data_IF_442109011668
#
_entry.id   IF_442109011668
#
_cell.length_a   1.000
_cell.length_b   1.000
_cell.length_c   1.000
_cell.angle_alpha   90.00
_cell.angle_beta   90.00
_cell.angle_gamma   90.00
#
_symmetry.space_group_name_H-M   'P 1'
#
loop_
_entity.id
_entity.type
_entity.pdbx_description
1 polymer ?
#
# COMPACT_ATOMS: atom_id res chain seq x y z
N UNK A 1 -20.49 -13.12 17.96
CA UNK A 1 -19.43 -13.11 17.06
C UNK A 1 -18.65 -12.07 17.43
N UNK A 2 -17.37 -12.67 17.79
CA UNK A 2 -16.08 -11.84 18.46
C UNK A 2 -16.03 -11.05 17.08
N UNK A 3 -15.74 -9.70 17.06
CA UNK A 3 -15.91 -8.70 15.83
C UNK A 3 -14.13 -9.51 15.63
N UNK A 4 -13.35 -10.03 14.72
CA UNK A 4 -12.08 -9.76 14.60
C UNK A 4 -11.40 -8.36 14.11
N UNK A 5 -10.10 -8.16 14.26
CA UNK A 5 -10.04 -6.83 14.10
C UNK A 5 -8.94 -7.04 12.72
N UNK A 6 -8.55 -5.83 11.99
CA UNK A 6 -7.77 -5.77 11.16
C UNK A 6 -6.46 -5.41 11.68
N UNK A 7 -5.95 -6.42 11.18
CA UNK A 7 -4.10 -6.02 11.77
C UNK A 7 -3.47 -5.78 10.34
N UNK A 8 -2.25 -4.63 10.19
CA UNK A 8 -1.59 -4.13 8.76
C UNK A 8 -0.15 -5.11 9.62
N UNK A 9 0.44 -5.86 8.97
CA UNK A 9 1.94 -6.49 9.00
C UNK A 9 2.87 -6.09 8.28
N UNK A 10 3.68 -5.47 8.41
CA UNK A 10 4.67 -4.61 7.58
C UNK A 10 6.18 -5.64 8.25
N UNK A 11 6.32 -5.63 8.81
CA UNK A 11 7.62 -6.62 9.55
C UNK A 11 7.82 -8.04 9.24
N UNK A 12 8.10 -8.52 10.89
CA UNK A 12 8.45 -10.47 10.76
C UNK A 12 7.29 -11.24 10.80
N UNK A 13 5.85 -9.84 11.12
CA UNK A 13 4.63 -10.87 11.15
C UNK A 13 4.37 -11.36 9.52
N UNK A 14 5.03 -10.32 8.36
CA UNK A 14 5.06 -11.58 7.14
C UNK A 14 5.49 -12.95 7.03
N UNK A 15 5.91 -13.51 7.62
CA UNK A 15 6.62 -14.76 8.04
C UNK A 15 5.81 -15.48 8.65
N UNK A 16 5.41 -16.55 8.15
CA UNK A 16 4.36 -17.27 9.12
C UNK A 16 5.24 -18.10 9.98
N UNK A 17 6.55 -18.48 9.96
CA UNK A 17 7.42 -19.31 10.68
C UNK A 17 7.83 -18.73 11.60
N UNK A 18 7.99 -17.01 11.60
CA UNK A 18 8.36 -16.83 12.61
C UNK A 18 7.49 -16.30 13.96
N UNK A 19 6.05 -16.34 13.12
CA UNK A 19 4.64 -16.03 14.04
C UNK A 19 4.75 -17.39 14.90
N UNK A 20 4.48 -18.35 13.99
CA UNK A 20 4.00 -20.10 14.48
C UNK A 20 5.51 -20.26 15.52
N UNK A 21 6.23 -19.71 15.50
CA UNK A 21 7.44 -19.89 16.38
C UNK A 21 7.25 -19.08 17.72
N UNK A 22 6.75 -17.83 17.57
CA UNK A 22 6.59 -17.53 18.80
C UNK A 22 5.12 -17.58 19.49
N UNK A 23 4.14 -18.56 18.92
CA UNK A 23 3.31 -19.07 19.56
C UNK A 23 3.79 -20.22 20.29
N UNK A 24 4.28 -21.30 19.66
CA UNK A 24 5.26 -22.48 20.51
C UNK A 24 5.88 -22.14 21.47
N UNK A 25 6.59 -20.88 21.30
CA UNK A 25 7.56 -20.31 22.64
C UNK A 25 6.51 -19.72 23.80
N UNK A 26 5.53 -19.25 23.44
CA UNK A 26 4.20 -18.91 24.43
C UNK A 26 3.03 -19.64 24.38
N UNK A 27 3.04 -20.82 24.51
CA UNK A 27 1.50 -22.00 24.65
C UNK A 27 0.57 -21.10 23.68
N UNK A 28 0.86 -20.42 22.40
CA UNK A 28 -0.28 -19.92 22.39
C UNK A 28 -1.08 -20.31 20.90
N UNK A 29 -2.35 -20.16 20.35
CA UNK A 29 -2.49 -20.92 19.10
C UNK A 29 -1.87 -19.60 17.90
N UNK A 30 -1.77 -20.21 16.85
CA UNK A 30 -0.85 -18.97 15.87
C UNK A 30 -2.62 -18.96 14.72
N UNK A 31 -3.62 -20.12 15.08
CA UNK A 31 -4.42 -20.26 13.76
C UNK A 31 -5.47 -18.78 13.89
N UNK A 32 -5.29 -18.07 15.05
CA UNK A 32 -6.05 -16.34 14.94
C UNK A 32 -5.86 -15.38 14.13
N UNK A 33 -4.65 -15.94 13.95
CA UNK A 33 -3.63 -14.40 12.61
C UNK A 33 -3.82 -14.69 11.29
N UNK A 34 -5.28 -14.77 10.57
CA UNK A 34 -5.20 -15.22 9.37
C UNK A 34 -5.15 -14.15 8.04
N UNK A 35 -4.38 -14.27 7.40
CA UNK A 35 -3.73 -13.60 6.39
C UNK A 35 -4.85 -13.28 5.23
N UNK A 36 -5.98 -11.88 5.05
CA UNK A 36 -6.85 -11.69 4.48
C UNK A 36 -6.29 -11.37 2.83
N UNK A 37 -5.25 -10.26 2.98
CA UNK A 37 -4.66 -10.28 1.50
C UNK A 37 -3.66 -8.92 1.35
N UNK A 38 -2.58 -8.85 0.70
CA UNK A 38 -1.75 -7.63 0.48
C UNK A 38 -2.23 -6.58 0.62
N UNK A 39 -1.62 -5.15 1.58
CA UNK A 39 -2.02 -4.07 1.54
C UNK A 39 -0.94 -3.32 1.62
N UNK A 40 -1.60 -2.07 1.59
CA UNK A 40 -0.79 -0.87 1.13
C UNK A 40 -0.93 0.01 2.43
N UNK A 41 0.01 0.02 3.00
CA UNK A 41 -0.28 1.81 4.45
C UNK A 41 0.06 2.80 3.58
N UNK A 42 -0.85 3.77 3.85
CA UNK A 42 -0.77 4.73 3.06
C UNK A 42 -0.48 5.68 4.22
N UNK A 43 0.87 6.47 3.44
CA UNK A 43 1.45 7.42 3.86
C UNK A 43 2.55 7.85 4.77
N UNK A 44 3.11 5.97 4.99
CA UNK A 44 4.23 5.54 5.58
C UNK A 44 5.13 5.06 4.62
N UNK A 45 6.92 5.18 5.68
CA UNK A 45 7.97 4.57 5.07
C UNK A 45 8.84 4.14 6.31
N UNK A 46 9.24 2.50 5.41
CA UNK A 46 9.91 1.66 6.75
C UNK A 46 11.19 2.53 6.95
N UNK A 47 11.10 2.11 8.47
CA UNK A 47 12.36 2.78 9.02
C UNK A 47 13.01 1.57 10.44
N UNK A 48 14.38 1.79 10.40
CA UNK A 48 15.01 1.17 10.98
C UNK A 48 15.78 2.10 12.13
N UNK A 49 14.97 2.42 13.28
CA UNK A 49 15.93 3.66 14.37
C UNK A 49 15.45 3.01 15.60
N UNK A 50 15.28 1.77 15.72
CA UNK A 50 15.01 0.76 16.90
C UNK A 50 15.87 0.05 17.50
N UNK A 51 16.72 -0.24 18.15
CA UNK A 51 17.90 -1.95 18.49
C UNK A 51 16.87 -2.45 19.01
N UNK A 52 16.22 -3.73 18.85
CA UNK A 52 15.55 -4.81 19.06
C UNK A 52 16.86 -5.68 20.47
N UNK A 53 16.53 -5.74 20.85
CA UNK A 53 17.91 -7.23 21.95
C UNK A 53 16.94 -8.54 21.88
N UNK A 54 16.20 -8.64 21.24
CA UNK A 54 15.05 -10.01 20.88
C UNK A 54 15.79 -10.32 19.53
N UNK A 55 16.08 -9.22 18.79
CA UNK A 55 16.46 -9.73 17.08
C UNK A 55 18.13 -9.08 17.09
N UNK A 56 18.51 -9.02 17.83
CA UNK A 56 20.05 -8.23 18.25
C UNK A 56 20.87 -7.65 16.99
N UNK A 57 19.63 -6.47 16.90
CA UNK A 57 19.78 -5.16 15.70
C UNK A 57 18.77 -4.44 15.78
N UNK A 58 18.47 -3.60 14.33
CA UNK A 58 17.42 -2.66 14.15
C UNK A 58 16.17 -3.87 13.85
N UNK A 59 15.08 -3.19 14.78
CA UNK A 59 13.60 -3.65 14.29
C UNK A 59 12.94 -2.92 13.07
N UNK A 60 11.83 -3.22 12.60
CA UNK A 60 11.16 -2.23 11.41
C UNK A 60 10.29 -1.32 12.00
N UNK A 61 10.20 -0.85 11.73
CA UNK A 61 9.02 0.51 12.08
C UNK A 61 8.32 0.97 10.78
N UNK A 62 6.93 1.65 11.17
CA UNK A 62 6.53 2.51 9.82
C UNK A 62 6.25 4.07 10.30
N UNK A 63 6.95 4.93 9.32
CA UNK A 63 6.90 6.45 10.46
C UNK A 63 6.54 7.18 9.29
N UNK A 64 5.14 7.99 9.46
CA UNK A 64 4.54 8.67 8.82
C UNK A 64 5.54 10.20 7.95
N UNK A 65 4.86 10.26 6.95
CA UNK A 65 5.36 11.13 5.80
C UNK A 65 4.45 12.05 5.02
N UNK A 66 3.93 11.72 4.07
CA UNK A 66 2.63 12.31 3.31
C UNK A 66 2.17 11.59 2.67
N UNK A 67 1.13 11.57 2.52
CA UNK A 67 -0.32 10.97 1.51
C UNK A 67 0.20 10.51 -0.29
N UNK A 68 1.45 10.42 -0.45
CA UNK A 68 1.69 10.46 -1.64
C UNK A 68 3.11 9.43 -1.70
N UNK A 69 2.78 8.80 -0.58
CA UNK A 69 3.87 7.32 -0.19
C UNK A 69 2.94 6.30 -0.03
N UNK A 70 3.21 4.83 0.24
CA UNK A 70 2.93 3.89 0.72
C UNK A 70 3.77 2.53 1.05
N UNK A 71 3.64 1.59 2.11
CA UNK A 71 4.49 1.10 2.47
C UNK A 71 3.92 -0.05 2.32
N UNK A 72 4.39 -1.38 1.43
CA UNK A 72 3.85 -2.34 1.52
C UNK A 72 3.49 -3.69 2.10
N UNK A 73 2.80 -4.63 2.81
CA UNK A 73 2.23 -5.56 3.56
C UNK A 73 1.13 -6.57 3.11
N UNK A 74 1.11 -7.09 4.83
CA UNK A 74 -0.42 -7.50 4.54
C UNK A 74 -1.13 -7.79 5.96
N UNK A 75 -3.13 -7.18 5.49
CA UNK A 75 -4.24 -7.29 5.98
C UNK A 75 -4.42 -8.12 6.67
N UNK A 76 -4.29 -8.74 7.97
CA UNK A 76 -4.73 -10.05 8.63
C UNK A 76 -6.23 -9.72 9.44
N UNK A 77 -6.94 -10.35 9.43
CA UNK A 77 -8.04 -10.68 10.23
C UNK A 77 -7.67 -11.54 11.42
N UNK A 78 -7.73 -10.61 12.97
CA UNK A 78 -7.08 -11.03 13.92
C UNK A 78 -8.48 -11.68 15.04
N UNK A 79 -8.02 -12.36 15.55
CA UNK A 79 -8.99 -13.11 17.26
C UNK A 79 -8.28 -12.07 18.53
N UNK A 80 -8.98 -12.41 19.31
CA UNK A 80 -9.04 -11.81 20.56
C UNK A 80 -7.58 -12.83 21.02
N UNK A 81 -7.30 -13.85 20.94
CA UNK A 81 -6.70 -14.87 21.28
C UNK A 81 -5.14 -14.10 20.64
N UNK A 82 -4.75 -14.39 19.10
CA UNK A 82 -4.05 -14.09 18.47
C UNK A 82 -3.71 -12.12 18.74
N UNK A 83 -4.31 -11.44 18.78
CA UNK A 83 -3.94 -10.17 19.34
C UNK A 83 -3.79 -10.47 20.51
N UNK A 84 -4.01 -11.06 21.65
CA UNK A 84 -3.38 -10.91 23.16
C UNK A 84 -1.88 -11.30 22.49
N UNK A 85 -1.69 -11.86 21.82
CA UNK A 85 -0.33 -12.64 21.39
C UNK A 85 0.34 -11.65 20.83
N UNK A 86 0.03 -11.11 19.67
CA UNK A 86 0.70 -9.81 18.75
C UNK A 86 1.10 -8.92 20.12
N UNK A 87 0.39 -8.39 21.00
CA UNK A 87 0.29 -7.61 21.80
C UNK A 87 1.63 -7.77 22.59
N UNK A 88 1.84 -8.90 23.69
CA UNK A 88 2.91 -9.62 23.53
C UNK A 88 4.17 -9.36 23.34
N UNK A 89 3.95 -9.94 21.63
CA UNK A 89 5.27 -10.59 20.80
C UNK A 89 5.83 -8.94 20.77
N UNK A 90 5.28 -7.84 20.11
CA UNK A 90 5.41 -6.16 20.05
C UNK A 90 5.86 -5.69 21.39
N UNK A 91 5.89 -6.52 22.44
CA UNK A 91 6.03 -5.57 23.66
C UNK A 91 5.58 -4.66 24.08
N UNK A 92 4.32 -4.25 23.38
CA UNK A 92 3.15 -3.28 23.53
C UNK A 92 2.64 -2.84 25.01
N UNK A 93 2.26 -1.82 25.36
CA UNK A 93 2.92 -0.57 25.03
C UNK A 93 4.52 -0.07 25.48
N UNK A 94 5.08 -0.73 25.93
CA UNK A 94 6.08 -0.54 26.08
C UNK A 94 7.64 -0.42 24.77
N UNK A 95 7.43 -1.25 24.05
CA UNK A 95 8.33 -0.90 22.83
C UNK A 95 8.11 -0.16 21.59
N UNK A 96 6.54 -0.78 21.46
CA UNK A 96 5.72 -0.68 20.08
C UNK A 96 4.36 -0.38 20.74
N UNK A 97 3.69 0.54 20.23
CA UNK A 97 2.62 0.86 20.46
C UNK A 97 1.29 0.81 19.52
N UNK A 98 0.60 0.58 19.75
CA UNK A 98 -0.51 0.41 18.75
C UNK A 98 -0.97 1.58 18.05
N UNK A 99 -0.78 1.73 16.89
CA UNK A 99 -1.68 2.87 16.17
C UNK A 99 -2.96 2.69 14.39
N UNK A 100 -3.99 3.16 14.89
CA UNK A 100 -4.87 2.77 13.85
C UNK A 100 -4.27 4.06 12.56
N UNK A 101 -3.86 3.00 11.54
CA UNK A 101 -3.78 3.57 10.04
C UNK A 101 -4.59 3.27 9.05
N UNK A 102 -4.74 4.08 7.90
CA UNK A 102 -5.44 3.69 6.57
C UNK A 102 -4.36 2.83 5.64
N UNK A 103 -4.86 1.85 5.29
CA UNK A 103 -4.61 0.39 4.74
C UNK A 103 -5.57 0.57 3.12
N UNK A 104 -4.73 0.10 1.95
CA UNK A 104 -5.46 -0.15 0.83
C UNK A 104 -5.05 -1.52 0.33
N UNK A 105 -6.51 -1.96 0.24
CA UNK A 105 -6.41 -3.41 0.09
C UNK A 105 -6.53 -3.82 -1.43
N UNK A 106 -6.39 -5.01 -1.62
CA UNK A 106 -6.18 -5.77 -3.30
C UNK A 106 -7.09 -5.06 -4.01
N UNK A 107 -8.40 -4.93 -3.80
CA UNK A 107 -9.79 -4.96 -3.83
C UNK A 107 -9.94 -3.07 -4.23
N UNK A 108 -8.64 -2.37 -4.27
CA UNK A 108 -8.48 -0.98 -3.80
C UNK A 108 -9.34 0.26 -3.10
N UNK A 109 -10.32 -0.65 -2.33
CA UNK A 109 -10.55 -0.09 -0.98
C UNK A 109 -9.89 0.48 -0.03
N UNK A 110 -10.36 1.64 0.77
CA UNK A 110 -9.71 2.07 1.61
C UNK A 110 -10.37 1.33 2.95
N UNK A 111 -9.42 1.15 4.22
CA UNK A 111 -9.75 -0.01 5.44
C UNK A 111 -8.99 0.95 6.37
N UNK A 112 -9.65 0.73 7.71
CA UNK A 112 -9.00 1.17 9.10
C UNK A 112 -8.55 0.03 9.75
N UNK A 113 -7.19 0.14 9.99
CA UNK A 113 -6.27 -1.02 10.47
C UNK A 113 -5.62 -0.28 11.68
N UNK A 114 -5.16 -1.44 12.67
CA UNK A 114 -4.01 -1.40 13.79
C UNK A 114 -3.08 -1.73 13.50
N UNK A 115 -1.82 -0.71 13.34
CA UNK A 115 -0.37 -1.68 13.60
C UNK A 115 0.57 -1.42 14.81
N UNK A 116 1.65 -1.87 14.52
CA UNK A 116 2.64 -1.21 16.10
C UNK A 116 3.05 -0.32 15.38
N UNK A 117 3.83 0.79 16.28
CA UNK A 117 5.16 1.43 15.44
C UNK A 117 5.52 1.78 16.63
N UNK A 118 6.94 2.26 16.63
CA UNK A 118 7.98 2.20 17.67
C UNK A 118 7.63 3.21 18.95
N UNK A 119 7.70 3.23 20.01
CA UNK A 119 7.43 4.01 20.93
C UNK A 119 8.29 5.16 20.98
N UNK A 120 8.17 6.60 21.25
CA UNK A 120 9.25 7.83 20.99
C UNK A 120 10.28 7.45 21.55
N UNK A 121 10.25 6.82 23.27
CA UNK A 121 11.45 7.00 23.78
C UNK A 121 11.91 5.81 23.42
N UNK A 122 11.66 4.96 22.75
CA UNK A 122 12.93 4.03 22.00
C UNK A 122 13.48 4.72 20.51
N UNK A 123 12.98 5.39 20.28
CA UNK A 123 13.45 6.27 18.55
C UNK A 123 14.83 6.05 18.85
N UNK A 124 16.05 5.87 18.47
CA UNK A 124 17.41 6.08 18.19
C UNK A 124 17.26 7.51 17.33
N UNK A 125 18.28 8.16 17.49
CA UNK A 125 18.65 9.15 16.68
C UNK A 125 19.33 8.64 15.03
N UNK A 126 20.14 8.10 15.57
CA UNK A 126 21.05 6.59 14.53
C UNK A 126 20.43 5.73 13.75
N UNK A 127 20.44 5.25 12.89
CA UNK A 127 20.14 4.41 11.82
C UNK A 127 20.83 2.84 12.62
N UNK A 128 19.41 1.83 13.10
CA UNK A 128 20.06 1.08 13.55
C UNK A 128 20.01 -0.30 12.15
N UNK A 129 21.24 -0.99 12.05
CA UNK A 129 21.44 -2.05 11.26
C UNK A 129 20.44 -3.68 11.37
N UNK A 130 19.35 -3.55 10.73
CA UNK A 130 19.09 -4.85 11.16
C UNK A 130 20.04 -5.96 11.04
N UNK A 131 20.12 -7.24 11.62
CA UNK A 131 20.78 -8.46 11.29
C UNK A 131 20.03 -8.81 9.69
N UNK A 132 20.97 -9.38 9.09
CA UNK A 132 20.91 -10.02 7.72
C UNK A 132 19.25 -11.44 8.06
N UNK A 133 19.39 -11.95 8.83
CA UNK A 133 18.48 -12.81 9.38
C UNK A 133 16.86 -12.07 9.40
N UNK A 134 16.88 -11.16 10.00
CA UNK A 134 15.66 -10.52 10.52
C UNK A 134 15.14 -9.55 9.13
N UNK A 135 16.42 -9.01 8.21
CA UNK A 135 15.87 -8.55 7.19
C UNK A 135 15.58 -9.23 6.17
N UNK A 136 16.07 -10.93 5.85
CA UNK A 136 15.56 -11.53 5.35
C UNK A 136 14.07 -11.74 5.28
N UNK A 137 13.31 -11.76 6.73
CA UNK A 137 12.00 -12.44 6.97
C UNK A 137 11.10 -11.20 6.45
N UNK A 138 11.77 -10.32 6.60
CA UNK A 138 11.06 -9.14 5.49
C UNK A 138 10.58 -8.98 4.29
N UNK A 139 12.23 -9.04 4.01
CA UNK A 139 12.51 -9.41 2.04
C UNK A 139 11.68 -10.26 1.90
N UNK A 140 11.72 -11.71 2.06
CA UNK A 140 11.06 -12.88 1.74
C UNK A 140 9.84 -13.04 1.60
N UNK A 141 9.07 -12.79 2.86
CA UNK A 141 7.43 -11.80 3.05
C UNK A 141 7.30 -10.80 2.34
N UNK A 142 7.61 -10.27 1.90
CA UNK A 142 7.47 -9.17 1.00
C UNK A 142 7.30 -9.49 -0.35
N UNK A 143 8.85 -10.16 -1.22
CA UNK A 143 8.77 -11.40 -2.37
C UNK A 143 7.85 -12.02 -2.32
N UNK A 144 7.48 -12.91 -1.39
CA UNK A 144 6.64 -14.23 -1.83
C UNK A 144 5.29 -13.90 -1.81
N UNK A 145 5.09 -12.46 -1.50
CA UNK A 145 3.49 -12.07 -2.14
C UNK A 145 3.65 -11.38 -3.44
N UNK A 146 4.57 -10.99 -3.85
CA UNK A 146 4.79 -10.16 -5.32
C UNK A 146 5.08 -8.46 -4.86
N UNK A 147 5.16 -8.33 -3.66
CA UNK A 147 5.43 -7.23 -3.12
C UNK A 147 6.49 -6.54 -3.53
N UNK A 148 6.61 -5.14 -3.74
CA UNK A 148 7.98 -4.90 -4.21
C UNK A 148 8.97 -4.73 -2.80
N UNK A 149 10.00 -4.84 -3.06
CA UNK A 149 10.74 -4.33 -1.96
C UNK A 149 11.87 -3.38 -1.77
N UNK A 150 12.08 -2.60 -2.65
CA UNK A 150 12.28 -1.04 -3.16
C UNK A 150 12.14 -0.12 -1.62
N UNK A 151 11.10 0.00 -0.74
CA UNK A 151 11.36 0.31 -0.21
C UNK A 151 11.71 -0.06 1.15
N UNK A 152 11.93 -1.70 1.02
CA UNK A 152 13.21 -1.64 2.48
C UNK A 152 14.10 -1.81 1.91
N UNK A 153 14.36 -1.55 0.89
CA UNK A 153 16.01 -1.35 0.25
C UNK A 153 16.45 -0.10 0.71
N UNK A 154 15.67 1.11 0.42
CA UNK A 154 15.71 1.94 0.58
C UNK A 154 15.65 2.83 2.08
N UNK A 155 14.94 1.86 3.23
CA UNK A 155 15.47 1.86 4.52
C UNK A 155 16.57 1.50 4.92
N UNK A 156 16.97 0.61 4.35
CA UNK A 156 18.77 0.01 4.29
C UNK A 156 19.60 1.02 3.72
N UNK A 157 19.42 2.25 3.17
CA UNK A 157 20.35 2.42 2.50
C UNK A 157 20.27 4.14 3.27
N UNK A 158 19.19 4.40 3.99
CA UNK A 158 18.52 5.41 5.03
C UNK A 158 18.06 6.72 3.97
N UNK A 159 17.50 6.13 2.72
CA UNK A 159 16.75 6.83 1.78
C UNK A 159 15.63 7.19 1.85
N UNK A 160 14.72 8.74 2.33
CA UNK A 160 13.67 8.44 2.12
C UNK A 160 12.43 9.16 1.16
N UNK A 161 13.27 10.14 0.32
CA UNK A 161 13.20 10.84 -0.83
C UNK A 161 12.21 10.71 -1.34
N UNK A 162 12.71 9.00 -1.93
CA UNK A 162 12.15 8.43 -3.07
C UNK A 162 10.68 7.33 -2.65
N UNK A 163 9.83 7.74 -3.10
CA UNK A 163 8.24 6.72 -2.87
C UNK A 163 8.86 5.36 -3.54
N UNK A 164 8.02 4.31 -2.63
CA UNK A 164 7.87 3.05 -3.15
C UNK A 164 7.49 2.54 -4.42
N UNK A 165 6.17 3.54 -4.89
CA UNK A 165 5.20 3.49 -6.20
C UNK A 165 5.85 4.60 -6.86
N UNK A 166 6.19 4.63 -8.05
CA UNK A 166 7.03 5.26 -8.62
C UNK A 166 6.02 5.63 -9.92
N UNK A 167 4.59 4.67 -10.21
CA UNK A 167 3.76 4.74 -11.39
C UNK A 167 2.49 4.93 -11.20
N UNK A 168 2.08 5.89 -12.56
CA UNK A 168 0.58 6.44 -11.97
C UNK A 168 -0.07 5.68 -13.59
N UNK A 169 -1.07 4.75 -13.27
CA UNK A 169 -2.35 4.41 -14.39
C UNK A 169 -3.26 5.44 -14.58
N UNK A 170 -3.45 5.52 -15.96
CA UNK A 170 -4.32 6.11 -16.43
C UNK A 170 -5.32 5.72 -17.52
N UNK A 171 -6.36 6.08 -17.92
CA UNK A 171 -7.34 5.47 -19.00
C UNK A 171 -8.54 6.21 -19.56
N UNK A 172 -8.47 7.62 -19.36
CA UNK A 172 -9.16 8.49 -19.35
C UNK A 172 -8.70 9.73 -20.19
N UNK A 173 -8.75 11.11 -19.85
CA UNK A 173 -8.60 12.44 -20.25
C UNK A 173 -7.20 12.33 -19.96
N UNK A 174 -6.18 11.80 -19.28
CA UNK A 174 -5.41 12.13 -18.99
C UNK A 174 -4.10 10.96 -19.67
N UNK A 175 -4.57 10.18 -20.59
CA UNK A 175 -4.03 9.53 -21.60
C UNK A 175 -2.76 10.16 -22.50
N UNK A 176 -2.13 10.48 -22.65
CA UNK A 176 -1.11 10.44 -24.13
C UNK A 176 -1.95 10.66 -25.48
N UNK A 177 -2.68 12.06 -25.85
CA UNK A 177 -3.25 12.55 -27.00
C UNK A 177 -4.58 12.80 -26.27
N UNK A 178 -4.67 12.72 -25.01
CA UNK A 178 -6.16 13.36 -24.53
C UNK A 178 -5.99 14.84 -24.02
N UNK A 179 -7.68 15.23 -23.86
CA UNK A 179 -7.56 16.36 -23.60
C UNK A 179 -6.56 17.39 -22.11
N UNK A 180 -6.48 16.54 -21.10
CA UNK A 180 -5.38 16.71 -20.18
C UNK A 180 -4.14 16.32 -19.60
N UNK A 181 -3.52 15.54 -21.09
CA UNK A 181 -2.32 15.00 -21.18
C UNK A 181 -0.94 15.71 -20.69
N UNK A 182 -1.35 17.16 -21.19
CA UNK A 182 -0.68 18.25 -20.98
C UNK A 182 -0.11 18.70 -19.29
N UNK A 183 -1.14 18.11 -18.94
CA UNK A 183 -0.88 18.66 -17.40
C UNK A 183 -0.22 17.41 -16.38
N UNK A 184 -0.27 16.58 -17.06
CA UNK A 184 0.71 14.84 -16.54
C UNK A 184 2.13 15.05 -17.31
N UNK A 185 1.59 15.45 -18.36
CA UNK A 185 3.15 14.85 -19.62
C UNK A 185 4.64 15.66 -18.75
N UNK A 186 4.80 16.77 -18.31
CA UNK A 186 5.63 17.35 -17.86
C UNK A 186 6.44 16.48 -16.02
N UNK A 187 6.00 15.41 -15.98
CA UNK A 187 6.40 14.68 -14.90
C UNK A 187 6.35 13.10 -15.18
N UNK A 188 6.23 13.12 -16.52
CA UNK A 188 6.17 11.58 -17.17
C UNK A 188 7.55 11.46 -18.06
N UNK A 189 8.69 10.18 -16.84
CA UNK A 189 9.82 9.36 -17.66
C UNK A 189 9.60 8.70 -18.84
N UNK A 190 8.91 8.01 -19.09
CA UNK A 190 7.98 6.85 -19.83
C UNK A 190 6.63 6.45 -19.93
N UNK A 191 5.87 6.02 -20.42
CA UNK A 191 5.04 5.41 -20.89
C UNK A 191 4.92 4.08 -21.55
N UNK A 192 4.14 3.54 -21.25
CA UNK A 192 3.51 2.21 -21.86
C UNK A 192 2.15 2.25 -21.84
N UNK A 193 1.57 1.00 -22.61
CA UNK A 193 0.24 0.48 -22.50
C UNK A 193 0.05 -0.99 -21.65
N UNK A 194 -0.87 -0.62 -21.07
CA UNK A 194 -1.19 -1.53 -20.04
C UNK A 194 -2.90 -1.60 -19.71
N UNK A 195 -3.25 -2.63 -18.88
CA UNK A 195 -4.66 -2.55 -18.05
C UNK A 195 -5.11 -3.34 -16.52
N UNK A 196 -6.09 -2.70 -16.14
CA UNK A 196 -6.07 -3.41 -14.75
C UNK A 196 -7.47 -4.42 -15.04
N UNK A 197 -7.36 -4.67 -13.88
CA UNK A 197 -9.46 -5.33 -13.19
C UNK A 197 -10.02 -4.11 -13.11
N UNK A 198 -11.20 -4.30 -13.53
CA UNK A 198 -12.12 -3.10 -13.34
C UNK A 198 -13.13 -3.13 -14.67
N UNK A 199 -14.23 -2.21 -14.63
CA UNK A 199 -15.41 -1.67 -15.52
C UNK A 199 -14.97 -0.20 -15.51
N UNK A 200 -15.20 0.06 -16.99
CA UNK A 200 -14.92 1.51 -17.36
C UNK A 200 -16.11 2.21 -18.10
N UNK A 201 -16.66 3.40 -17.19
CA UNK A 201 -18.43 3.87 -17.36
C UNK A 201 -18.02 5.43 -18.02
N UNK A 202 -18.91 5.64 -18.98
CA UNK A 202 -19.08 6.81 -19.41
C UNK A 202 -19.61 7.75 -18.99
N UNK A 203 -19.09 9.06 -18.20
CA UNK A 203 -19.62 9.75 -17.25
C UNK A 203 -20.24 11.45 -18.31
N UNK A 204 -20.33 11.08 -19.93
CA UNK A 204 -20.38 12.06 -20.46
C UNK A 204 -19.15 12.91 -20.91
N UNK A 205 -18.05 13.46 -20.26
CA UNK A 205 -17.01 14.47 -20.69
C UNK A 205 -16.03 13.62 -20.26
N UNK A 206 -16.01 12.84 -19.66
CA UNK A 206 -14.87 11.91 -18.90
C UNK A 206 -15.50 10.43 -18.87
N UNK A 207 -14.26 9.15 -18.47
CA UNK A 207 -14.57 7.97 -18.29
C UNK A 207 -14.38 7.92 -16.36
N UNK A 208 -15.03 6.93 -16.33
CA UNK A 208 -14.85 6.64 -14.38
C UNK A 208 -14.62 4.89 -14.25
N UNK A 209 -14.09 4.55 -13.39
CA UNK A 209 -13.50 2.94 -13.53
C UNK A 209 -14.45 2.94 -11.97
N UNK A 210 -14.20 1.78 -12.41
CA UNK A 210 -14.58 0.97 -10.98
C UNK A 210 -13.82 -0.64 -10.91
N UNK A 211 -13.43 -0.49 -9.97
CA UNK A 211 -12.50 -1.75 -9.78
C UNK A 211 -13.79 -3.41 -9.85
N UNK A 212 -13.30 -4.13 -10.24
CA UNK A 212 -14.41 -5.51 -10.92
C UNK A 212 -13.48 -6.21 -11.56
N UNK A 213 -14.22 -7.41 -12.26
CA UNK A 213 -13.77 -8.83 -12.94
C UNK A 213 -13.43 -8.11 -14.28
N UNK A 214 -13.92 -7.24 -14.88
CA UNK A 214 -13.87 -6.34 -15.98
C UNK A 214 -12.42 -5.87 -16.67
N UNK A 215 -12.32 -5.39 -17.81
CA UNK A 215 -10.61 -5.02 -18.10
C UNK A 215 -10.92 -3.72 -18.72
N UNK A 216 -10.13 -2.43 -17.99
CA UNK A 216 -9.92 -1.61 -18.33
C UNK A 216 -8.50 -1.08 -19.05
N UNK A 217 -8.68 -0.69 -20.24
CA UNK A 217 -6.92 -0.32 -20.82
C UNK A 217 -6.79 1.00 -20.84
N UNK A 218 -5.54 1.16 -20.89
CA UNK A 218 -5.11 3.13 -20.67
C UNK A 218 -3.41 2.39 -20.42
N UNK A 219 -3.08 3.62 -20.39
CA UNK A 219 -1.36 3.65 -20.02
C UNK A 219 -0.58 3.58 -18.56
N UNK A 220 0.57 2.92 -18.15
CA UNK A 220 1.07 3.24 -17.31
C UNK A 220 2.44 3.97 -17.65
N UNK A 221 2.10 5.00 -16.43
CA UNK A 221 3.24 6.10 -17.07
C UNK A 221 4.17 6.15 -15.77
N UNK A 222 5.41 5.95 -16.09
CA UNK A 222 6.55 5.98 -14.44
C UNK A 222 6.65 7.55 -14.57
N UNK A 223 7.12 7.93 -13.24
CA UNK A 223 7.15 9.26 -12.76
C UNK A 223 8.16 9.30 -12.19
N UNK A 224 8.57 10.82 -12.80
CA UNK A 224 10.46 11.28 -12.15
C UNK A 224 10.26 12.09 -10.65
N UNK A 225 8.86 12.63 -10.61
CA UNK A 225 8.28 13.52 -9.22
C UNK A 225 7.11 12.80 -9.03
N UNK A 226 7.06 12.35 -8.37
CA UNK A 226 5.99 11.36 -7.87
C UNK A 226 4.81 12.63 -7.11
N UNK A 227 5.56 13.06 -5.91
CA UNK A 227 4.35 13.43 -5.20
C UNK A 227 3.88 15.14 -6.03
N UNK A 228 4.86 15.63 -6.46
CA UNK A 228 4.29 17.13 -7.62
C UNK A 228 3.74 16.44 -8.27
N UNK A 229 3.57 15.33 -9.03
CA UNK A 229 2.90 15.10 -10.36
C UNK A 229 1.29 14.50 -9.43
N UNK A 230 1.13 13.92 -8.34
CA UNK A 230 0.11 13.43 -7.80
C UNK A 230 -0.80 14.39 -6.82
N UNK A 231 -0.10 15.55 -6.75
CA UNK A 231 -0.37 16.32 -5.94
C UNK A 231 -1.80 17.54 -7.18
N UNK A 232 -0.34 17.45 -8.47
CA UNK A 232 -1.05 18.31 -9.17
C UNK A 232 -2.51 17.34 -9.77
N UNK A 233 -2.30 16.05 -9.94
CA UNK A 233 -3.43 14.97 -10.49
C UNK A 233 -4.84 14.79 -9.32
N UNK A 234 -4.26 15.06 -8.34
CA UNK A 234 -5.51 15.18 -7.42
C UNK A 234 -6.39 16.41 -7.30
N UNK A 235 -6.00 17.37 -7.69
CA UNK A 235 -6.39 18.93 -7.71
C UNK A 235 -7.45 18.84 -9.28
N UNK A 236 -7.41 17.76 -9.79
CA UNK A 236 -7.48 17.56 -11.25
C UNK A 236 -9.04 16.90 -11.44
N UNK A 237 -8.39 15.71 -10.59
CA UNK A 237 -9.27 14.30 -10.25
C UNK A 237 -10.51 15.19 -8.99
N UNK A 238 -10.09 15.81 -8.41
CA UNK A 238 -10.78 16.20 -7.40
C UNK A 238 -11.02 15.34 -6.10
N UNK A 239 -9.68 14.76 -5.80
CA UNK A 239 -9.33 14.29 -4.79
C UNK A 239 -8.76 14.45 -3.64
N UNK A 240 -9.80 14.55 -2.36
CA UNK A 240 -9.75 15.26 -1.08
C UNK A 240 -8.83 15.21 -0.54
N UNK A 241 -8.18 13.63 -0.46
CA UNK A 241 -7.41 12.79 0.45
C UNK A 241 -7.87 11.92 1.04
N UNK A 242 -7.08 10.86 2.14
CA UNK A 242 -7.51 9.79 2.49
C UNK A 242 -8.62 9.08 3.12
N UNK A 243 -9.99 8.48 3.45
CA UNK A 243 -10.69 8.65 4.56
C UNK A 243 -11.74 9.70 4.17
N UNK A 244 -11.86 10.50 3.18
CA UNK A 244 -12.90 11.62 2.67
C UNK A 244 -13.70 11.23 1.92
N UNK A 245 -15.10 11.10 2.13
CA UNK A 245 -16.26 10.42 1.21
C UNK A 245 -16.82 11.67 -0.03
N UNK A 246 -16.37 12.94 -0.38
CA UNK A 246 -16.63 13.81 -1.26
C UNK A 246 -15.89 13.93 -2.09
N UNK A 247 -14.77 13.02 -2.18
CA UNK A 247 -14.33 13.31 -3.60
C UNK A 247 -14.62 13.05 -4.52
N UNK A 248 -13.85 13.49 -5.73
CA UNK A 248 -14.98 12.90 -7.25
C UNK A 248 -14.56 11.40 -7.62
N UNK A 249 -12.94 12.00 -7.52
CA UNK A 249 -12.63 10.15 -7.82
C UNK A 249 -11.67 10.14 -6.51
N UNK A 250 -11.47 8.76 -5.79
CA UNK A 250 -10.38 8.49 -5.18
C UNK A 250 -9.25 7.50 -5.74
N UNK A 251 -8.44 8.44 -4.63
CA UNK A 251 -6.87 7.50 -5.24
C UNK A 251 -6.56 6.34 -4.76
N UNK A 252 -6.20 5.27 -5.32
CA UNK A 252 -6.09 4.09 -4.73
C UNK A 252 -5.04 3.46 -5.50
N UNK A 253 -4.50 2.01 -5.06
CA UNK A 253 -3.32 1.51 -5.62
C UNK A 253 -3.84 0.18 -6.25
N UNK A 254 -3.33 -0.08 -7.81
CA UNK A 254 -3.72 -1.30 -8.64
C UNK A 254 -2.95 -2.07 -9.23
N UNK A 255 -2.67 -3.25 -9.21
CA UNK A 255 -2.10 -4.02 -9.86
C UNK A 255 -2.11 -3.86 -11.43
N UNK A 256 -1.34 -3.95 -11.93
CA UNK A 256 -1.24 -2.99 -13.21
C UNK A 256 -0.63 -4.26 -14.18
N UNK A 257 -1.08 -4.84 -15.12
CA UNK A 257 -1.05 -5.42 -16.44
C UNK A 257 0.13 -4.81 -17.18
N UNK A 258 1.25 -5.12 -17.75
CA UNK A 258 2.11 -5.06 -19.27
C UNK A 258 2.65 -5.89 -20.06
N UNK A 259 3.03 -5.79 -21.00
CA UNK A 259 3.85 -6.41 -21.80
C UNK A 259 5.08 -7.17 -21.42
N UNK A 260 5.36 -6.43 -19.99
CA UNK A 260 6.84 -6.47 -19.23
C UNK A 260 6.77 -7.56 -17.99
N UNK A 261 4.89 -7.68 -17.85
CA UNK A 261 4.93 -8.25 -16.44
C UNK A 261 3.74 -7.51 -15.72
N UNK A 262 3.97 -7.30 -14.26
CA UNK A 262 3.26 -6.77 -13.20
C UNK A 262 3.51 -5.61 -12.73
N UNK A 263 3.25 -4.72 -12.56
CA UNK A 263 3.91 -3.35 -12.16
C UNK A 263 2.67 -3.02 -10.82
N UNK A 264 2.88 -2.02 -10.01
CA UNK A 264 2.19 -1.61 -9.12
C UNK A 264 2.02 0.28 -9.26
N UNK A 265 1.03 0.68 -9.47
CA UNK A 265 0.86 1.79 -9.87
C UNK A 265 -0.31 2.77 -9.05
N UNK A 266 -0.46 3.71 -8.67
CA UNK A 266 -1.47 4.55 -8.37
C UNK A 266 -2.44 5.03 -9.43
N UNK A 267 -3.87 4.98 -9.22
CA UNK A 267 -4.71 5.34 -9.95
C UNK A 267 -6.00 5.94 -9.56
N UNK A 268 -6.99 6.47 -9.78
CA UNK A 268 -7.93 7.20 -9.64
C UNK A 268 -9.22 6.10 -9.92
N UNK A 269 -10.35 5.93 -9.43
CA UNK A 269 -11.27 5.11 -9.23
C UNK A 269 -12.41 6.48 -8.78
N UNK A 270 -13.52 6.36 -9.70
CA UNK A 270 -14.47 6.79 -9.90
C UNK A 270 -15.27 6.71 -8.06
N UNK A 271 -15.63 7.73 -7.35
CA UNK A 271 -16.30 7.45 -5.87
C UNK A 271 -17.82 7.60 -6.07
N UNK A 272 -18.23 8.20 -7.21
CA UNK A 272 -19.43 8.59 -7.32
C UNK A 272 -20.34 6.94 -7.62
N UNK A 273 -21.62 6.69 -7.70
CA UNK A 273 -22.35 5.69 -7.87
C UNK A 273 -22.89 5.51 -9.67
N UNK A 274 -22.43 4.61 -10.20
CA UNK A 274 -23.01 4.34 -11.71
C UNK A 274 -23.79 3.63 -11.91
N UNK A 275 -24.56 3.42 -12.93
CA UNK A 275 -24.86 2.67 -13.66
C UNK A 275 -24.51 1.45 -14.47
N UNK A 276 -25.28 -0.22 -14.67
CA UNK A 276 -24.83 -0.45 -15.85
C UNK A 276 -24.51 -0.04 -16.91
N UNK A 277 -25.72 0.52 -17.95
CA UNK A 277 -25.88 0.81 -18.72
C UNK A 277 -24.70 2.18 -19.67
N UNK A 278 -24.22 2.55 -18.22
CA UNK A 278 -22.94 3.33 -18.63
C UNK A 278 -21.87 2.55 -18.63
N UNK A 279 -21.86 1.39 -19.09
CA UNK A 279 -20.38 0.62 -19.16
C UNK A 279 -19.67 0.40 -20.77
N UNK A 280 -18.68 0.82 -21.07
CA UNK A 280 -18.07 0.36 -22.05
C UNK A 280 -17.87 -0.52 -22.56
N UNK A 281 -18.08 -1.58 -23.15
CA UNK A 281 -17.72 -3.07 -22.87
C UNK A 281 -16.50 -3.57 -23.06
N UNK A 282 -15.83 -2.45 -24.48
CA UNK A 282 -14.88 -2.92 -24.58
C UNK A 282 -13.12 -2.26 -23.73
N UNK A 283 -13.80 -1.59 -22.76
CA UNK A 283 -12.78 -0.95 -21.79
C UNK A 283 -11.57 -0.06 -21.79
N UNK A 284 -12.18 0.67 -23.02
CA UNK A 284 -10.84 1.88 -23.88
C UNK A 284 -11.80 2.89 -23.71
N UNK A 285 -11.40 4.01 -23.42
CA UNK A 285 -11.67 5.35 -23.81
C UNK A 285 -10.70 5.88 -25.11
N UNK A 286 -11.52 7.07 -25.80
CA UNK A 286 -11.03 7.11 -27.05
C UNK A 286 -11.32 8.89 -26.77
#
# INVERSE_FOLDING_TARGET
MTQNRLYFGYGSNLDWNDWVRHCDENNASPDGLEEREIAWLVGHHLKFHYHSRRRGGGAADVVPINEYHATPGALFDVDECAWSTLVAKEGAPSYYKEKNVLVIGLDGQLHEAVTFVVCDDKIEPDFQRPTDVYHALIHNGLHGRGLPTNGLDMAMQRRFDTPTINHLFVYGTLMSGQSRFTQLEPYVRSQQQASVQGHLHDLGDYPGMKLGDGVVHGQLMELENVEACLERMDAIEGFLGFGRNDSLFDRTIVQVRTEQGIAWAWTYVYAGEVVDDSIIEHGRWF
#
